data_IF_483554141979
#
_entry.id   IF_483554141979
#
_cell.length_a   1.000
_cell.length_b   1.000
_cell.length_c   1.000
_cell.angle_alpha   90.00
_cell.angle_beta   90.00
_cell.angle_gamma   90.00
#
_symmetry.space_group_name_H-M   'P 1'
#
loop_
_entity.id
_entity.type
_entity.pdbx_description
1 polymer ?
#
# COMPACT_ATOMS: atom_id res chain seq x y z
N UNK A 1 28.00 10.50 -18.69
CA UNK A 1 26.22 10.26 -18.44
C UNK A 1 25.82 10.93 -17.36
N UNK A 2 25.08 12.40 -16.99
CA UNK A 2 24.74 12.81 -15.88
C UNK A 2 23.66 11.86 -15.50
N UNK A 3 23.59 11.25 -14.42
CA UNK A 3 22.30 11.19 -13.85
C UNK A 3 21.25 12.33 -13.33
N UNK A 4 20.60 12.26 -13.91
CA UNK A 4 19.58 13.93 -13.44
C UNK A 4 19.00 12.71 -12.29
N UNK A 5 19.17 13.53 -11.09
CA UNK A 5 18.25 13.19 -9.70
C UNK A 5 17.11 12.85 -10.01
N UNK A 6 16.05 11.41 -9.57
CA UNK A 6 14.85 11.24 -9.59
C UNK A 6 14.42 11.96 -8.29
N UNK A 7 13.40 13.48 -8.21
CA UNK A 7 13.17 13.54 -6.67
C UNK A 7 11.97 12.75 -7.04
N UNK A 8 11.74 12.14 -5.70
CA UNK A 8 10.96 11.06 -5.57
C UNK A 8 10.59 9.78 -6.07
N UNK A 9 11.96 8.67 -5.99
CA UNK A 9 11.57 7.23 -6.60
C UNK A 9 11.01 6.10 -5.32
N UNK A 10 9.88 6.14 -5.32
CA UNK A 10 9.37 5.62 -4.19
C UNK A 10 9.11 4.20 -5.17
N UNK A 11 9.76 3.48 -4.02
CA UNK A 11 9.78 1.83 -4.88
C UNK A 11 9.50 0.72 -3.91
N UNK A 12 8.64 -0.09 -4.96
CA UNK A 12 7.67 -0.91 -4.20
C UNK A 12 8.03 -2.33 -4.52
N UNK A 13 8.02 -2.93 -2.99
CA UNK A 13 8.78 -4.69 -2.71
C UNK A 13 7.38 -5.42 -3.05
N UNK A 14 7.46 -6.44 -3.85
CA UNK A 14 6.67 -7.53 -3.48
C UNK A 14 6.63 -8.83 -3.59
N UNK A 15 7.01 -9.75 -2.41
CA UNK A 15 7.25 -11.03 -2.16
C UNK A 15 6.51 -12.21 -1.61
N UNK A 16 6.24 -12.83 -2.26
CA UNK A 16 6.20 -14.34 -2.25
C UNK A 16 6.35 -14.99 -0.56
N UNK A 17 5.68 -15.30 0.36
CA UNK A 17 6.09 -15.82 1.92
C UNK A 17 6.15 -17.43 1.24
N UNK A 18 7.00 -17.90 2.53
CA UNK A 18 7.19 -19.71 2.29
C UNK A 18 6.34 -20.50 1.81
N UNK A 19 5.04 -20.49 2.27
CA UNK A 19 3.65 -21.26 1.58
C UNK A 19 3.41 -21.45 0.58
N UNK A 20 3.45 -19.98 -0.06
CA UNK A 20 3.02 -19.84 -1.67
C UNK A 20 2.05 -19.19 -1.61
N UNK A 21 1.09 -19.12 -0.77
CA UNK A 21 -0.43 -19.19 -0.82
C UNK A 21 -0.45 -17.53 -0.09
N UNK A 22 0.44 -16.70 0.58
CA UNK A 22 0.54 -15.70 0.55
C UNK A 22 1.58 -14.52 0.14
N UNK A 23 1.68 -13.49 0.09
CA UNK A 23 2.55 -12.35 -0.71
C UNK A 23 2.71 -11.27 0.29
N UNK A 24 3.64 -10.48 0.36
CA UNK A 24 3.59 -9.36 1.07
C UNK A 24 4.25 -8.04 0.19
N UNK A 25 3.71 -7.35 0.10
CA UNK A 25 3.42 -5.68 -0.56
C UNK A 25 4.07 -4.84 0.48
N UNK A 26 5.62 -4.20 0.43
CA UNK A 26 5.95 -3.13 1.00
C UNK A 26 6.34 -1.79 0.17
N UNK A 27 6.81 -0.80 0.53
CA UNK A 27 6.84 0.42 -0.04
C UNK A 27 7.93 1.10 1.06
N UNK A 28 9.03 2.42 0.02
CA UNK A 28 9.79 2.99 1.30
C UNK A 28 9.40 4.53 1.27
N UNK A 29 8.27 4.47 1.19
CA UNK A 29 7.23 5.72 1.19
C UNK A 29 6.89 6.29 3.21
N UNK A 30 6.44 7.32 3.45
CA UNK A 30 6.01 7.41 4.95
C UNK A 30 5.44 6.43 5.67
N UNK A 31 5.53 6.09 6.26
CA UNK A 31 5.26 5.36 7.49
C UNK A 31 3.35 5.72 7.65
N UNK A 32 2.76 4.99 8.07
CA UNK A 32 1.47 4.92 8.65
C UNK A 32 1.46 4.95 10.42
N UNK A 33 0.81 5.87 10.63
CA UNK A 33 0.96 6.08 12.30
C UNK A 33 -0.08 4.75 12.87
N UNK A 34 -0.02 4.59 13.53
CA UNK A 34 -0.31 3.33 14.92
C UNK A 34 -1.89 3.75 14.61
N UNK A 35 -2.24 4.86 15.18
CA UNK A 35 -3.84 4.77 15.39
C UNK A 35 -4.04 4.96 14.09
N UNK A 36 -4.11 4.88 12.67
CA UNK A 36 -4.64 4.65 11.58
C UNK A 36 -4.54 3.54 10.81
N UNK A 37 -3.79 2.62 11.35
CA UNK A 37 -3.83 1.33 10.75
C UNK A 37 -5.05 0.64 10.59
N UNK A 38 -5.93 0.84 11.72
CA UNK A 38 -7.29 -0.04 11.02
C UNK A 38 -7.98 0.84 10.06
N UNK A 39 -8.47 2.01 10.09
CA UNK A 39 -8.78 2.85 9.33
C UNK A 39 -8.59 3.43 7.72
N UNK A 40 -7.20 3.19 7.46
CA UNK A 40 -6.83 2.65 6.41
C UNK A 40 -7.38 1.82 5.19
N UNK A 41 -8.21 0.73 5.69
CA UNK A 41 -8.82 -0.10 4.96
C UNK A 41 -10.62 0.60 4.59
N UNK A 42 -10.71 1.57 5.43
CA UNK A 42 -12.34 1.93 5.28
C UNK A 42 -12.55 3.46 4.39
N UNK A 43 -13.51 2.98 3.67
CA UNK A 43 -14.01 3.42 2.19
C UNK A 43 -13.88 4.79 2.53
N UNK A 44 -13.27 5.48 1.58
CA UNK A 44 -12.81 7.29 1.17
C UNK A 44 -12.07 7.36 2.26
N UNK A 45 -11.13 6.95 2.76
CA UNK A 45 -10.46 7.01 4.00
C UNK A 45 -8.70 7.63 2.82
N UNK A 46 -8.53 8.52 2.47
CA UNK A 46 -7.62 9.29 2.47
C UNK A 46 -6.79 10.56 2.98
N UNK A 47 -5.18 10.47 3.13
CA UNK A 47 -4.23 11.48 3.29
C UNK A 47 -3.87 11.84 2.40
N UNK A 48 -4.26 11.82 0.88
CA UNK A 48 -3.91 12.65 0.22
C UNK A 48 -5.50 13.61 -0.59
N UNK A 49 -5.06 14.92 -0.65
CA UNK A 49 -6.89 15.76 -0.68
C UNK A 49 -7.37 15.25 -2.59
N UNK A 50 -6.56 14.40 -3.26
CA UNK A 50 -6.94 14.15 -4.29
C UNK A 50 -7.31 12.28 -4.46
N UNK A 51 -7.09 12.03 -3.34
CA UNK A 51 -7.24 11.00 -3.13
C UNK A 51 -8.71 10.45 -3.00
N UNK A 52 -9.17 8.63 -3.94
CA UNK A 52 -10.30 8.53 -3.46
C UNK A 52 -10.77 7.77 -2.26
N UNK A 53 -9.31 7.09 -1.76
CA UNK A 53 -9.45 6.42 -0.92
C UNK A 53 -10.38 5.15 -0.70
N UNK A 54 -10.33 4.32 -2.14
CA UNK A 54 -11.03 3.13 -2.41
C UNK A 54 -9.92 1.99 -2.86
N UNK A 55 -8.64 2.05 -2.44
CA UNK A 55 -7.81 1.28 -2.86
C UNK A 55 -7.68 -0.08 -1.86
N UNK A 56 -6.89 0.14 -0.96
CA UNK A 56 -6.89 -0.92 0.30
C UNK A 56 -8.47 -1.10 0.73
N UNK A 57 -9.29 -0.72 0.66
CA UNK A 57 -11.08 -1.10 1.40
C UNK A 57 -11.43 -2.59 0.11
N UNK A 58 -11.05 -1.80 -0.89
CA UNK A 58 -11.23 -3.24 -2.06
C UNK A 58 -9.85 -3.84 -2.21
N UNK A 59 -8.51 -3.94 -1.87
CA UNK A 59 -7.88 -5.02 -0.97
C UNK A 59 -8.43 -5.97 -0.04
N UNK A 60 -8.93 -5.36 1.33
CA UNK A 60 -9.38 -6.10 2.03
C UNK A 60 -10.85 -6.77 1.34
N UNK A 61 -11.70 -6.49 0.38
CA UNK A 61 -12.71 -7.19 0.27
C UNK A 61 -12.32 -8.03 -0.73
N UNK A 62 -10.92 -8.16 -1.49
CA UNK A 62 -10.92 -9.07 -2.30
C UNK A 62 -10.40 -9.96 -1.73
N UNK A 63 -9.34 -9.80 -0.14
CA UNK A 63 -8.39 -10.96 -0.32
C UNK A 63 -9.55 -11.56 1.01
N UNK A 64 -10.68 -11.02 1.84
CA UNK A 64 -11.27 -11.86 2.74
C UNK A 64 -12.42 -12.53 1.50
N UNK A 65 -12.33 -12.73 0.51
CA UNK A 65 -13.49 -12.99 -0.69
C UNK A 65 -12.67 -14.35 -0.81
N UNK A 66 -11.78 -14.58 -1.49
CA UNK A 66 -10.62 -15.56 -1.91
C UNK A 66 -9.59 -16.03 -0.74
N UNK A 67 -8.64 -15.35 0.23
CA UNK A 67 -7.87 -15.78 1.28
C UNK A 67 -8.55 -17.22 2.29
#
# INVERSE_FOLDING_TARGET
MERGQAEDDDTIYVSALDSGEEFRVADDGPDIPVEECEDVFSFGYSTEKEGTGVGLAIVREIAEAHG
#
